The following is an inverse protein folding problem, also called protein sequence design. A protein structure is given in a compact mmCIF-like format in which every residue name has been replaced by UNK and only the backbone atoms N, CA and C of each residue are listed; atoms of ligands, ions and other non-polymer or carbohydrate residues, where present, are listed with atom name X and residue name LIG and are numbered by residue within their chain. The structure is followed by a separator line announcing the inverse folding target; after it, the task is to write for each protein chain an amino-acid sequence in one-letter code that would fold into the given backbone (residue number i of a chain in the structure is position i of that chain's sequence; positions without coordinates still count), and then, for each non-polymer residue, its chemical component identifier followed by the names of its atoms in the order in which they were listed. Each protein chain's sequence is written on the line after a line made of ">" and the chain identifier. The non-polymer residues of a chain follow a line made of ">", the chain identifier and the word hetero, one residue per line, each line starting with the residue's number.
data_IF_878049959971
#
_entry.id   IF_878049959971
#
_cell.length_a   1.000
_cell.length_b   1.000
_cell.length_c   1.000
_cell.angle_alpha   90.00
_cell.angle_beta   90.00
_cell.angle_gamma   90.00
#
_symmetry.space_group_name_H-M   'P 1'
#
loop_
_entity.id
_entity.type
_entity.pdbx_description
1 polymer ?
#
# COMPACT_ATOMS: atom_id res chain seq x y z
N UNK A 1 -4.97 -23.23 14.26
CA UNK A 1 -4.74 -21.50 14.55
C UNK A 1 -3.47 -21.03 14.27
N UNK A 2 -4.55 -20.06 13.08
CA UNK A 2 -3.80 -19.45 12.17
C UNK A 2 -3.35 -18.20 13.15
N UNK A 3 -1.92 -17.90 12.76
CA UNK A 3 -1.09 -16.80 14.25
C UNK A 3 -1.71 -15.37 13.47
N UNK A 4 -2.10 -14.78 14.19
CA UNK A 4 -3.11 -13.40 14.07
C UNK A 4 -2.19 -12.43 13.35
N UNK A 5 -0.88 -12.75 13.38
CA UNK A 5 0.24 -12.01 12.25
C UNK A 5 -0.62 -12.09 10.97
N UNK A 6 -0.77 -13.50 10.48
CA UNK A 6 -1.22 -13.65 8.70
C UNK A 6 -2.56 -12.74 8.40
N UNK A 7 -3.48 -12.86 9.46
CA UNK A 7 -4.68 -12.36 9.81
C UNK A 7 -4.68 -10.65 9.56
N UNK A 8 -3.88 -9.88 10.08
CA UNK A 8 -3.44 -8.85 9.86
C UNK A 8 -2.84 -8.06 9.37
N UNK A 9 -1.91 -9.39 8.35
CA UNK A 9 -1.21 -8.81 7.11
C UNK A 9 -1.92 -9.35 5.77
N UNK A 10 -3.12 -10.11 5.93
CA UNK A 10 -3.89 -9.96 4.58
C UNK A 10 -5.07 -8.81 4.67
N UNK A 11 -4.91 -8.01 6.29
CA UNK A 11 -5.95 -6.65 5.78
C UNK A 11 -4.87 -5.60 5.36
N UNK A 12 -3.66 -5.78 6.18
CA UNK A 12 -2.52 -4.46 5.55
C UNK A 12 -2.31 -4.70 3.68
N UNK A 13 -2.39 -5.89 3.43
CA UNK A 13 -1.96 -6.15 2.08
C UNK A 13 -4.00 -6.13 0.93
N UNK A 14 -4.67 -6.21 1.61
CA UNK A 14 -6.06 -5.61 1.37
C UNK A 14 -5.76 -4.02 1.03
N UNK A 15 -5.60 -3.29 2.44
CA UNK A 15 -5.42 -1.80 2.05
C UNK A 15 -4.39 -1.44 0.87
N UNK A 16 -3.37 -2.38 1.13
CA UNK A 16 -2.23 -1.75 0.21
C UNK A 16 -3.02 -1.54 -1.44
N UNK A 17 -3.51 -2.96 -1.96
CA UNK A 17 -4.15 -2.79 -3.00
C UNK A 17 -5.33 -1.78 -3.19
N UNK A 18 -6.35 -1.35 -2.15
CA UNK A 18 -7.12 -0.48 -2.51
C UNK A 18 -6.33 0.93 -2.06
N UNK A 19 -5.19 1.12 -1.93
CA UNK A 19 -4.94 2.52 -2.16
C UNK A 19 -4.41 2.51 -3.28
N UNK A 20 -3.92 1.60 -4.31
CA UNK A 20 -3.39 1.33 -5.47
C UNK A 20 -4.34 1.33 -6.22
N UNK A 21 -5.56 0.87 -6.34
CA UNK A 21 -6.53 0.72 -7.70
C UNK A 21 -7.07 2.79 -7.29
N UNK A 22 -6.65 3.36 -5.77
CA UNK A 22 -7.70 4.33 -5.58
C UNK A 22 -6.48 5.46 -6.56
N UNK A 23 -4.90 5.51 -6.43
CA UNK A 23 -3.55 5.82 -7.41
C UNK A 23 -4.30 5.57 -8.70
N UNK A 24 -4.46 4.82 -8.95
CA UNK A 24 -5.21 3.95 -10.42
C UNK A 24 -6.03 5.50 -11.12
N UNK A 25 -7.09 5.24 -10.61
CA UNK A 25 -8.23 6.18 -10.56
C UNK A 25 -7.82 7.78 -10.69
N UNK A 26 -7.13 8.23 -9.46
CA UNK A 26 -6.29 9.61 -9.74
C UNK A 26 -5.91 9.35 -10.76
N UNK A 27 -4.67 9.18 -11.32
CA UNK A 27 -3.75 8.92 -12.38
C UNK A 27 -4.71 9.26 -13.76
N UNK A 28 -5.87 8.45 -13.91
CA UNK A 28 -6.83 8.49 -15.17
C UNK A 28 -7.87 10.05 -15.01
N UNK A 29 -7.80 10.45 -14.05
CA UNK A 29 -8.47 12.20 -13.60
C UNK A 29 -7.81 12.53 -14.17
N UNK A 30 -8.29 13.48 -15.06
CA UNK A 30 -8.15 15.06 -15.98
C UNK A 30 -7.73 15.79 -14.78
N UNK A 31 -8.37 15.92 -13.83
CA UNK A 31 -8.82 17.12 -12.63
C UNK A 31 -7.82 17.21 -11.55
N UNK A 32 -7.16 15.72 -11.71
CA UNK A 32 -5.66 15.89 -10.36
C UNK A 32 -4.73 16.81 -10.88
N UNK A 33 -4.35 17.63 -9.65
CA UNK A 33 -3.35 18.50 -9.39
C UNK A 33 -1.70 18.21 -8.95
N UNK A 34 -0.96 18.22 -9.70
CA UNK A 34 0.35 18.04 -9.68
C UNK A 34 0.71 17.59 -8.52
N UNK A 35 0.07 18.48 -7.09
CA UNK A 35 0.17 18.22 -5.64
C UNK A 35 -0.40 17.17 -4.71
N UNK A 36 -1.54 17.05 -5.81
CA UNK A 36 -2.39 15.90 -5.17
C UNK A 36 -1.83 14.73 -5.56
N UNK A 37 -1.52 14.37 -7.02
CA UNK A 37 -0.66 12.95 -7.50
C UNK A 37 0.66 13.34 -6.64
N UNK A 38 1.58 14.37 -6.24
CA UNK A 38 2.52 13.64 -5.64
C UNK A 38 2.54 13.14 -4.04
N UNK A 39 1.54 13.71 -3.50
CA UNK A 39 1.35 13.17 -2.60
C UNK A 39 0.26 11.88 -2.43
N UNK A 40 0.25 11.60 -3.43
CA UNK A 40 -0.82 10.01 -3.64
C UNK A 40 0.43 9.10 -3.57
N UNK A 41 0.97 9.39 -4.85
CA UNK A 41 2.47 8.79 -5.26
C UNK A 41 3.41 8.86 -3.57
N UNK A 42 3.44 9.55 -2.76
CA UNK A 42 4.65 9.56 -1.84
C UNK A 42 3.82 8.59 -0.43
N UNK A 43 2.05 8.66 -0.33
CA UNK A 43 1.90 7.46 0.62
C UNK A 43 1.86 6.41 -0.03
N UNK A 44 1.78 6.25 -1.66
CA UNK A 44 1.42 4.79 -1.90
C UNK A 44 2.99 4.39 -1.63
N UNK A 45 3.93 4.97 -1.71
CA UNK A 45 5.52 4.50 -1.58
C UNK A 45 5.72 4.51 -0.57
N UNK A 46 5.53 4.85 0.67
CA UNK A 46 5.21 4.63 2.13
C UNK A 46 4.69 3.21 2.63
N UNK A 47 3.58 2.94 2.36
CA UNK A 47 3.20 1.46 2.25
C UNK A 47 3.53 0.82 2.04
N UNK A 48 4.47 0.55 0.35
CA UNK A 48 4.75 -0.21 -0.20
C UNK A 48 6.10 -0.82 0.20
N UNK A 49 6.63 0.58 1.22
CA UNK A 49 8.00 -0.05 2.11
C UNK A 49 8.02 -0.83 3.04
N UNK A 50 6.36 -0.41 4.20
CA UNK A 50 6.17 -1.13 5.21
C UNK A 50 6.08 -2.35 5.18
N UNK A 51 5.02 -2.49 3.89
CA UNK A 51 4.56 -4.49 3.57
C UNK A 51 5.98 -4.93 2.98
N UNK A 52 7.01 -4.01 2.72
CA UNK A 52 8.34 -5.08 1.66
C UNK A 52 9.53 -5.37 3.35
N UNK A 53 9.45 -4.54 4.69
CA UNK A 53 9.86 -4.09 5.49
C UNK A 53 9.16 -5.67 6.32
N UNK A 54 7.84 -6.04 6.71
CA UNK A 54 7.23 -6.99 7.25
C UNK A 54 7.39 -8.51 6.39
N UNK A 55 7.36 -8.55 5.21
CA UNK A 55 8.23 -9.51 4.22
C UNK A 55 9.33 -9.57 4.58
N UNK A 56 10.22 -8.87 4.45
CA UNK A 56 12.06 -9.47 4.68
C UNK A 56 11.96 -9.80 6.21
N UNK A 57 11.37 -9.32 7.11
CA UNK A 57 11.53 -9.72 8.53
C UNK A 57 10.88 -11.18 8.39
N UNK A 58 10.23 -11.70 7.68
CA UNK A 58 9.45 -13.26 7.68
C UNK A 58 10.65 -14.16 6.82
N UNK A 59 11.31 -13.67 6.08
CA UNK A 59 12.14 -14.30 5.23
C UNK A 59 13.41 -14.83 6.05
N UNK A 60 13.74 -13.60 6.92
CA UNK A 60 14.86 -13.89 8.20
C UNK A 60 15.03 -14.65 9.11
N UNK A 61 13.99 -15.16 9.48
CA UNK A 61 13.72 -15.75 10.19
C UNK A 61 13.10 -17.43 10.19
#
# INVERSE_FOLDING_TARGET
>A
MIPLADEMEAVQLEMALDLLEHVDRLVVERRTTPEQLRYAVARLAESLRDVHRIAVSRGAG
#
